data_IF_500446817908
#
_entry.id   IF_500446817908
#
_cell.length_a   1.000
_cell.length_b   1.000
_cell.length_c   1.000
_cell.angle_alpha   90.00
_cell.angle_beta   90.00
_cell.angle_gamma   90.00
#
_symmetry.space_group_name_H-M   'P 1'
#
loop_
_entity.id
_entity.type
_entity.pdbx_description
1 polymer ?
#
# COMPACT_ATOMS: atom_id res chain seq x y z
N UNK A 1 16.05 6.70 34.69
CA UNK A 1 15.77 5.38 33.13
C UNK A 1 16.01 4.21 33.27
N UNK A 2 14.99 3.67 34.19
CA UNK A 2 14.42 2.08 34.25
C UNK A 2 15.62 1.31 32.96
N UNK A 3 16.98 0.51 33.10
CA UNK A 3 18.10 0.56 32.56
C UNK A 3 17.18 -1.12 31.76
N UNK A 4 16.19 -1.63 32.14
CA UNK A 4 15.49 -3.15 31.81
C UNK A 4 15.78 -3.29 29.77
N UNK A 5 16.75 -3.92 29.54
CA UNK A 5 16.69 -4.17 28.25
C UNK A 5 15.17 -3.77 27.59
N UNK A 6 15.07 -3.24 26.20
CA UNK A 6 14.01 -3.66 25.31
C UNK A 6 13.74 -4.83 25.35
N UNK A 7 12.68 -5.21 25.04
CA UNK A 7 12.20 -6.47 24.67
C UNK A 7 12.46 -6.35 23.12
N UNK A 8 12.26 -7.75 22.08
CA UNK A 8 12.41 -7.89 20.68
C UNK A 8 11.90 -6.82 19.52
N UNK A 9 10.76 -7.20 20.47
CA UNK A 9 9.12 -6.07 19.62
C UNK A 9 8.66 -6.20 21.19
N UNK A 10 8.22 -4.29 20.70
CA UNK A 10 7.20 -3.79 21.32
C UNK A 10 6.38 -3.12 21.26
N UNK A 11 4.89 -2.65 21.84
CA UNK A 11 4.54 -1.45 21.16
C UNK A 11 4.05 -0.45 22.76
N UNK A 12 4.78 0.28 22.12
CA UNK A 12 4.91 2.03 23.62
C UNK A 12 3.09 2.14 23.20
N UNK A 13 2.87 2.50 24.53
CA UNK A 13 1.40 3.41 24.88
C UNK A 13 1.72 4.69 23.81
N UNK A 14 0.60 4.55 23.35
CA UNK A 14 0.36 5.65 21.97
C UNK A 14 -1.13 6.52 22.36
N UNK A 15 -1.13 7.92 22.23
CA UNK A 15 -1.62 8.80 22.83
C UNK A 15 -3.38 8.44 21.89
N UNK A 16 -4.31 9.11 22.60
CA UNK A 16 -5.64 9.46 21.61
C UNK A 16 -5.81 10.20 20.78
N UNK A 17 -6.41 9.71 19.53
CA UNK A 17 -6.47 10.36 18.18
C UNK A 17 -7.39 12.11 17.82
N UNK A 18 -6.66 12.81 18.16
CA UNK A 18 -7.42 14.32 17.72
C UNK A 18 -8.00 14.47 15.96
N UNK A 19 -9.36 13.74 16.37
CA UNK A 19 -10.33 13.69 15.29
C UNK A 19 -10.14 14.73 14.15
N UNK A 20 -9.44 14.23 12.94
CA UNK A 20 -9.47 14.49 11.77
C UNK A 20 -10.62 14.24 10.51
N UNK A 21 -11.48 15.15 9.40
CA UNK A 21 -12.07 14.58 8.21
C UNK A 21 -11.04 14.25 7.31
N UNK A 22 -11.25 13.04 6.58
CA UNK A 22 -11.10 12.06 5.93
C UNK A 22 -9.25 11.43 6.52
N UNK A 23 -9.66 10.87 7.56
CA UNK A 23 -8.73 10.11 8.50
C UNK A 23 -8.46 8.70 8.34
N UNK A 24 -6.86 8.43 7.73
CA UNK A 24 -6.70 7.01 7.62
C UNK A 24 -5.91 6.47 9.55
N UNK A 25 -5.77 7.13 10.28
CA UNK A 25 -5.16 6.92 11.52
C UNK A 25 -3.16 7.06 11.50
N UNK A 26 -2.94 7.55 10.21
CA UNK A 26 -1.29 7.14 10.16
C UNK A 26 -0.58 7.34 11.37
N UNK A 27 -0.92 8.16 12.34
CA UNK A 27 -0.41 8.34 13.91
C UNK A 27 -0.24 9.80 14.57
N UNK A 28 0.26 10.81 13.22
CA UNK A 28 0.36 12.13 13.74
C UNK A 28 -0.69 12.81 14.44
N UNK A 29 -2.32 12.73 14.31
CA UNK A 29 -2.62 12.86 15.40
C UNK A 29 -2.41 12.87 16.51
N UNK A 30 -1.83 11.58 16.80
CA UNK A 30 -1.35 11.19 18.23
C UNK A 30 -0.40 11.46 19.04
N UNK A 31 0.53 12.39 18.22
CA UNK A 31 1.54 12.72 18.64
C UNK A 31 1.52 13.89 19.52
N UNK A 32 2.97 14.29 20.01
CA UNK A 32 2.71 16.04 20.76
C UNK A 32 2.34 16.95 19.78
N UNK A 33 2.31 17.15 18.45
CA UNK A 33 1.73 18.14 17.80
C UNK A 33 1.26 17.32 16.56
N UNK A 34 -0.50 17.06 17.04
CA UNK A 34 -1.01 16.79 16.04
C UNK A 34 -1.31 17.98 14.76
N UNK A 35 -1.08 19.26 14.88
CA UNK A 35 -1.01 20.25 14.33
C UNK A 35 -0.74 19.75 13.21
N UNK A 36 0.55 19.35 12.81
CA UNK A 36 1.42 18.57 11.65
C UNK A 36 0.80 18.02 10.81
N UNK A 37 -0.37 17.59 11.39
CA UNK A 37 -1.89 16.81 9.96
C UNK A 37 -1.96 17.69 9.07
N UNK A 38 -2.00 18.71 9.54
CA UNK A 38 -2.38 20.38 8.53
C UNK A 38 -1.45 20.56 7.09
N UNK A 39 -0.09 19.93 7.13
CA UNK A 39 0.85 19.79 5.81
C UNK A 39 1.16 18.43 6.07
N UNK A 40 1.22 17.87 6.94
CA UNK A 40 1.61 16.52 6.52
C UNK A 40 0.47 15.66 5.83
N UNK A 41 -0.76 15.83 5.50
CA UNK A 41 -1.35 14.87 5.76
C UNK A 41 -1.72 14.67 3.60
N UNK A 42 -1.23 13.58 3.31
CA UNK A 42 -2.33 13.86 1.95
C UNK A 42 -3.92 13.61 1.19
N UNK A 43 -4.36 13.90 2.22
CA UNK A 43 -6.09 13.91 2.03
C UNK A 43 -6.43 15.23 2.14
N UNK A 44 -5.47 16.21 2.05
CA UNK A 44 -5.27 17.74 2.25
C UNK A 44 -4.78 18.69 1.46
N UNK A 45 -4.03 18.57 0.88
CA UNK A 45 -3.12 18.91 -0.41
C UNK A 45 -1.84 18.46 -0.43
N UNK A 46 -1.79 17.21 -1.19
CA UNK A 46 -0.31 16.53 -1.53
C UNK A 46 0.37 17.17 -2.67
N UNK A 47 1.74 17.14 -2.32
CA UNK A 47 2.86 17.61 -3.13
C UNK A 47 3.70 16.72 -3.72
N UNK A 48 2.98 16.12 -4.48
CA UNK A 48 4.08 14.68 -4.99
C UNK A 48 5.18 15.22 -5.48
N UNK A 49 5.15 16.38 -6.84
CA UNK A 49 6.53 16.88 -7.27
C UNK A 49 7.51 17.55 -6.12
N UNK A 50 7.27 18.48 -5.12
CA UNK A 50 8.08 18.70 -4.24
C UNK A 50 8.51 17.83 -3.66
N UNK A 51 7.75 16.57 -2.86
CA UNK A 51 8.55 15.95 -2.28
C UNK A 51 9.14 14.62 -2.30
N UNK A 52 8.75 14.14 -3.77
CA UNK A 52 10.08 13.49 -4.85
C UNK A 52 11.21 13.95 -5.00
N UNK A 53 11.35 15.30 -5.08
CA UNK A 53 12.45 16.19 -5.37
C UNK A 53 13.17 16.08 -4.34
N UNK A 54 12.40 16.41 -3.41
CA UNK A 54 13.13 16.35 -1.85
C UNK A 54 13.63 14.77 -1.57
N UNK A 55 13.36 13.64 -1.91
CA UNK A 55 13.54 12.11 -0.90
C UNK A 55 13.79 11.12 -2.36
N UNK A 56 14.05 11.82 -3.56
CA UNK A 56 14.60 11.48 -4.99
C UNK A 56 15.91 12.12 -5.55
N UNK A 57 15.53 13.70 -5.11
CA UNK A 57 16.78 14.22 -6.01
C UNK A 57 16.26 15.02 -7.20
N UNK A 58 15.12 14.41 -7.71
CA UNK A 58 14.14 15.06 -8.60
C UNK A 58 12.68 14.24 -8.59
N UNK A 59 11.83 15.40 -9.43
CA UNK A 59 10.23 14.79 -9.53
C UNK A 59 10.36 13.41 -10.69
N UNK A 60 9.25 13.02 -11.00
CA UNK A 60 8.71 12.50 -12.27
C UNK A 60 9.42 12.88 -13.19
N UNK A 61 9.95 12.17 -14.06
CA UNK A 61 10.63 12.74 -15.79
C UNK A 61 9.58 12.51 -16.68
N UNK A 62 8.33 13.18 -17.16
CA UNK A 62 7.71 12.92 -18.41
C UNK A 62 8.19 12.42 -19.45
N UNK A 63 9.85 12.18 -20.14
CA UNK A 63 10.27 11.38 -21.03
C UNK A 63 10.17 9.95 -20.88
N UNK A 64 10.24 9.61 -19.51
CA UNK A 64 10.11 8.60 -19.18
C UNK A 64 8.70 7.43 -18.36
N UNK A 65 7.98 7.33 -19.68
CA UNK A 65 6.88 6.69 -19.59
C UNK A 65 6.60 6.19 -18.77
N UNK A 66 7.38 5.36 -18.20
CA UNK A 66 7.00 4.17 -16.73
C UNK A 66 6.72 5.42 -15.27
N UNK A 67 7.55 6.18 -15.62
CA UNK A 67 7.40 7.03 -14.02
C UNK A 67 5.89 7.47 -14.14
N UNK A 68 5.24 8.74 -14.78
CA UNK A 68 4.03 8.62 -14.91
C UNK A 68 3.07 7.62 -14.10
N UNK A 69 3.59 6.31 -14.40
CA UNK A 69 2.89 5.61 -13.48
C UNK A 69 3.15 5.55 -11.79
N UNK A 70 4.47 5.29 -12.22
CA UNK A 70 5.23 4.48 -10.72
C UNK A 70 6.45 5.32 -10.03
N UNK A 71 6.00 6.48 -10.27
CA UNK A 71 6.99 7.79 -9.54
C UNK A 71 8.44 7.21 -9.72
N UNK A 72 9.30 8.70 -9.42
CA UNK A 72 11.06 8.29 -9.93
C UNK A 72 10.77 7.13 -9.47
N UNK A 73 11.80 6.43 -10.14
CA UNK A 73 12.44 4.63 -9.66
C UNK A 73 13.83 5.19 -10.62
N UNK A 74 15.03 4.09 -10.12
CA UNK A 74 16.05 3.67 -10.58
C UNK A 74 16.31 2.38 -10.68
N UNK A 75 15.44 1.36 -10.22
CA UNK A 75 14.76 -0.14 -11.00
C UNK A 75 13.93 -0.59 -10.91
N UNK A 76 13.17 -1.45 -11.90
CA UNK A 76 12.24 -2.15 -11.71
C UNK A 76 12.69 -3.66 -12.03
N UNK A 77 11.94 -4.11 -10.61
CA UNK A 77 12.42 -5.91 -10.55
C UNK A 77 11.31 -6.52 -10.35
N UNK A 78 11.53 -7.83 -10.65
CA UNK A 78 10.64 -8.97 -10.34
C UNK A 78 11.47 -9.68 -9.05
N UNK A 79 11.04 -9.88 -8.30
CA UNK A 79 11.92 -10.54 -7.32
C UNK A 79 11.50 -11.79 -6.28
N UNK A 80 11.91 -12.53 -5.80
CA UNK A 80 11.51 -13.62 -4.58
C UNK A 80 12.83 -13.88 -3.82
N UNK A 81 13.05 -14.19 -2.62
CA UNK A 81 13.67 -14.68 -1.92
C UNK A 81 13.89 -16.00 -2.31
N UNK A 82 15.01 -16.55 -2.18
CA UNK A 82 15.29 -17.75 -2.81
C UNK A 82 15.05 -18.94 -1.76
N UNK A 83 14.83 -18.57 -0.47
CA UNK A 83 14.15 -19.17 0.51
C UNK A 83 13.30 -18.44 1.49
N UNK A 84 12.15 -18.67 0.55
CA UNK A 84 10.76 -17.84 1.55
C UNK A 84 11.41 -17.99 3.00
N UNK A 85 10.43 -16.81 3.84
CA UNK A 85 10.20 -16.48 4.97
C UNK A 85 8.91 -17.30 5.52
N UNK A 86 9.03 -18.38 6.72
CA UNK A 86 7.32 -19.06 6.90
C UNK A 86 6.64 -17.96 7.49
N UNK A 87 5.43 -17.97 7.26
CA UNK A 87 4.60 -16.78 7.67
C UNK A 87 4.49 -15.51 6.95
N UNK A 88 5.61 -15.21 5.76
CA UNK A 88 5.24 -14.26 5.04
C UNK A 88 4.28 -13.88 4.41
N UNK A 89 4.04 -12.97 3.43
CA UNK A 89 2.98 -12.52 2.68
C UNK A 89 3.26 -13.28 1.20
N UNK A 90 4.49 -13.10 0.83
CA UNK A 90 5.13 -13.72 -0.40
C UNK A 90 5.71 -14.19 0.19
N UNK A 91 7.36 -14.08 -0.19
CA UNK A 91 8.50 -14.98 0.00
C UNK A 91 9.56 -13.76 1.66
N UNK A 92 8.74 -12.89 1.70
CA UNK A 92 9.68 -11.84 2.60
C UNK A 92 10.64 -11.16 2.53
N UNK A 93 10.53 -10.49 1.27
CA UNK A 93 11.69 -9.61 1.20
C UNK A 93 11.68 -8.43 2.31
N UNK A 94 10.60 -7.85 2.35
CA UNK A 94 10.56 -6.70 3.57
C UNK A 94 10.58 -7.01 4.90
N UNK A 95 10.66 -8.44 5.46
CA UNK A 95 10.73 -8.85 6.99
C UNK A 95 12.60 -9.03 6.69
N UNK A 96 12.65 -9.28 5.60
CA UNK A 96 14.20 -9.90 5.10
C UNK A 96 15.19 -8.37 5.21
N UNK A 97 14.86 -7.77 4.88
CA UNK A 97 15.38 -6.20 4.74
C UNK A 97 15.36 -5.62 6.32
N UNK A 98 14.33 -5.83 6.88
CA UNK A 98 14.02 -5.34 8.26
C UNK A 98 15.08 -6.50 9.10
N UNK A 99 15.73 -7.43 9.18
CA UNK A 99 16.21 -7.98 9.65
C UNK A 99 17.71 -7.86 9.27
N UNK A 100 18.29 -7.73 8.28
CA UNK A 100 19.30 -7.22 7.74
C UNK A 100 19.45 -5.86 8.29
N UNK A 101 18.96 -4.85 8.29
CA UNK A 101 19.55 -3.64 8.81
C UNK A 101 19.64 -3.86 10.47
N UNK A 102 18.69 -4.60 11.20
CA UNK A 102 19.02 -4.36 12.31
C UNK A 102 20.30 -5.37 12.58
N UNK A 103 20.85 -6.24 11.76
CA UNK A 103 21.76 -7.64 12.02
C UNK A 103 22.78 -6.79 11.79
N UNK A 104 22.98 -6.08 10.70
CA UNK A 104 24.20 -4.87 10.29
C UNK A 104 24.64 -3.87 11.46
N UNK A 105 23.54 -3.44 11.99
CA UNK A 105 23.47 -2.44 13.16
C UNK A 105 23.30 -1.16 12.12
N UNK A 106 22.78 -0.94 10.86
CA UNK A 106 22.58 -0.29 10.45
C UNK A 106 21.00 0.72 10.57
N UNK A 107 20.26 0.16 11.57
CA UNK A 107 19.50 0.92 12.43
C UNK A 107 19.61 0.83 13.66
N UNK A 108 18.91 1.36 14.67
CA UNK A 108 18.86 0.95 16.16
C UNK A 108 17.34 0.43 16.21
N UNK A 109 16.13 0.77 15.29
CA UNK A 109 14.75 0.10 15.41
C UNK A 109 13.97 -0.16 14.06
N UNK A 110 13.16 -0.63 14.05
CA UNK A 110 12.40 -0.92 12.32
C UNK A 110 10.74 -0.80 13.05
N UNK A 111 10.56 0.24 12.15
CA UNK A 111 9.07 0.48 13.41
C UNK A 111 8.24 -0.06 11.66
N UNK A 112 7.32 -1.15 12.05
CA UNK A 112 6.61 -1.85 11.78
C UNK A 112 5.45 -2.61 12.05
N UNK A 113 4.61 -3.16 11.55
CA UNK A 113 3.24 -4.09 12.44
C UNK A 113 3.29 -5.39 12.29
N UNK A 114 2.77 -5.35 13.48
CA UNK A 114 2.41 -6.65 14.22
C UNK A 114 0.60 -7.04 14.19
N UNK A 115 0.75 -8.40 13.72
CA UNK A 115 -0.57 -8.69 14.52
C UNK A 115 -1.12 -8.25 16.16
N UNK A 116 -2.54 -8.05 16.35
CA UNK A 116 -2.76 -8.02 17.93
C UNK A 116 -2.77 -8.94 18.11
N UNK A 117 -2.51 -9.47 19.72
CA UNK A 117 -3.00 -10.32 19.99
C UNK A 117 -3.84 -11.71 19.83
N UNK A 118 -5.05 -10.19 20.12
CA UNK A 118 -6.93 -10.84 20.37
C UNK A 118 -7.45 -10.98 19.08
N UNK A 119 -6.53 -10.68 17.71
CA UNK A 119 -6.91 -10.73 16.65
C UNK A 119 -5.74 -10.37 14.89
N UNK A 120 -5.44 -11.52 14.84
CA UNK A 120 -4.55 -11.66 13.84
C UNK A 120 -4.20 -10.65 12.54
N UNK A 121 -5.64 -10.32 12.27
CA UNK A 121 -6.15 -9.08 11.08
C UNK A 121 -5.60 -8.13 11.07
N UNK A 122 -5.98 -7.40 12.87
CA UNK A 122 -5.67 -6.24 13.29
C UNK A 122 -4.33 -5.78 12.90
N UNK A 123 -4.05 -4.59 12.54
CA UNK A 123 -2.84 -4.12 12.57
C UNK A 123 -2.62 -3.53 13.89
N UNK A 124 -1.28 -3.43 14.42
CA UNK A 124 -0.58 -3.38 15.68
C UNK A 124 0.67 -2.71 15.64
N UNK A 125 0.96 -1.34 15.59
CA UNK A 125 2.35 -1.17 15.50
C UNK A 125 3.04 -1.34 16.67
N UNK A 126 4.60 -1.71 15.63
CA UNK A 126 5.63 -2.08 17.18
C UNK A 126 6.82 -1.25 16.33
N UNK A 127 7.83 -1.13 17.54
CA UNK A 127 9.19 -0.78 17.51
C UNK A 127 9.95 -2.06 17.93
N UNK A 128 10.46 -2.90 16.67
CA UNK A 128 11.70 -3.97 16.81
C UNK A 128 13.04 -3.42 16.83
N UNK A 129 13.69 -4.11 17.65
CA UNK A 129 15.04 -3.67 17.82
C UNK A 129 15.75 -4.41 18.11
N UNK A 130 15.47 -6.12 17.92
CA UNK A 130 15.95 -7.33 17.22
C UNK A 130 15.78 -7.79 16.45
N UNK A 131 16.64 -8.46 15.44
CA UNK A 131 16.64 -9.33 13.94
C UNK A 131 15.28 -10.49 13.86
N UNK A 132 15.33 -10.88 15.27
CA UNK A 132 14.15 -12.28 15.39
C UNK A 132 12.86 -11.63 15.29
N UNK A 133 12.82 -10.28 16.18
CA UNK A 133 11.33 -9.65 16.26
C UNK A 133 10.87 -9.63 15.44
N UNK A 134 11.78 -9.53 13.76
CA UNK A 134 10.69 -9.20 12.77
C UNK A 134 10.20 -10.30 12.59
N UNK A 135 10.07 -11.44 12.47
CA UNK A 135 9.46 -13.03 12.42
C UNK A 135 7.81 -12.08 12.73
N UNK A 136 7.50 -11.77 13.49
CA UNK A 136 6.19 -10.99 14.19
C UNK A 136 5.32 -9.94 13.42
N UNK A 137 6.30 -9.97 12.32
CA UNK A 137 5.62 -8.46 11.63
C UNK A 137 5.27 -9.16 10.16
N UNK A 138 5.19 -10.49 10.06
CA UNK A 138 4.77 -11.47 8.83
C UNK A 138 3.57 -10.90 8.34
N UNK A 139 3.13 -11.46 6.88
CA UNK A 139 1.93 -11.58 6.60
C UNK A 139 1.17 -9.81 6.46
N UNK A 140 0.21 -9.91 5.63
CA UNK A 140 -0.83 -8.90 5.89
C UNK A 140 -1.76 -8.61 7.35
N UNK A 141 -1.50 -7.26 6.95
CA UNK A 141 -2.67 -7.14 7.94
C UNK A 141 -4.01 -6.17 7.47
N UNK A 142 -5.20 -5.77 7.97
CA UNK A 142 -6.20 -5.33 7.67
C UNK A 142 -6.45 -4.09 8.46
N UNK A 143 -6.82 -3.20 8.27
CA UNK A 143 -7.47 -1.71 9.55
C UNK A 143 -5.90 -1.06 9.10
N UNK A 144 -6.62 0.33 9.91
CA UNK A 144 -5.79 1.20 10.13
C UNK A 144 -4.81 1.24 11.45
N UNK A 145 -3.85 1.84 11.52
CA UNK A 145 -2.62 1.86 12.34
C UNK A 145 -1.82 2.65 12.66
N UNK A 146 -1.67 3.65 13.80
CA UNK A 146 -1.01 4.55 14.10
C UNK A 146 0.67 4.67 14.02
N UNK A 147 1.05 4.41 12.79
CA UNK A 147 2.54 4.02 13.13
C UNK A 147 3.32 4.79 13.06
N UNK A 148 3.52 6.12 12.45
CA UNK A 148 3.84 7.32 13.06
C UNK A 148 3.97 7.86 14.71
N UNK A 149 3.17 7.23 15.55
CA UNK A 149 3.06 7.74 16.75
C UNK A 149 4.03 6.70 17.07
N UNK A 150 4.92 6.19 16.59
CA UNK A 150 5.65 5.31 17.61
C UNK A 150 7.10 6.15 17.00
N UNK A 151 7.26 7.14 16.34
CA UNK A 151 8.56 8.17 16.20
C UNK A 151 9.08 8.72 17.48
N UNK A 152 7.99 9.17 18.33
CA UNK A 152 8.48 9.70 19.58
C UNK A 152 9.18 8.96 20.43
N UNK A 153 8.05 8.01 20.81
CA UNK A 153 8.62 6.63 21.55
C UNK A 153 9.96 6.35 21.14
N UNK A 154 10.56 5.64 19.51
CA UNK A 154 11.40 5.57 19.49
C UNK A 154 12.90 6.74 19.56
N UNK A 155 12.46 7.93 19.17
CA UNK A 155 13.28 9.28 19.61
C UNK A 155 13.53 9.12 21.65
N UNK A 156 12.65 8.91 21.92
CA UNK A 156 12.54 8.87 23.73
C UNK A 156 13.73 8.11 23.99
N UNK A 157 13.71 6.68 23.18
CA UNK A 157 14.42 5.75 23.29
C UNK A 157 16.00 6.39 23.47
N UNK A 158 16.11 7.01 22.36
CA UNK A 158 17.69 7.45 22.02
C UNK A 158 17.99 7.05 20.12
N UNK A 159 17.08 6.30 20.16
CA UNK A 159 17.00 5.64 18.71
C UNK A 159 17.84 6.78 17.26
N UNK A 160 18.33 7.05 16.65
CA UNK A 160 18.91 7.53 15.47
C UNK A 160 18.86 7.36 14.19
N UNK A 161 19.30 6.14 14.11
CA UNK A 161 18.89 5.29 12.95
C UNK A 161 17.66 4.71 12.80
N UNK A 162 16.51 4.92 12.07
CA UNK A 162 15.42 3.55 12.13
C UNK A 162 14.85 3.24 10.40
N UNK A 163 14.30 2.26 10.22
CA UNK A 163 13.55 1.89 9.37
C UNK A 163 12.03 1.68 9.60
N UNK A 164 11.39 2.27 8.82
CA UNK A 164 9.76 2.28 8.72
C UNK A 164 9.37 1.83 7.63
N UNK A 165 8.68 0.69 7.27
CA UNK A 165 8.06 -0.13 6.70
C UNK A 165 6.26 -0.09 6.91
N UNK A 166 6.12 0.87 6.23
CA UNK A 166 4.55 1.84 5.73
C UNK A 166 4.37 1.94 4.21
N UNK A 167 2.81 1.79 4.95
CA UNK A 167 1.48 1.95 3.27
C UNK A 167 1.53 3.55 2.59
N UNK A 168 1.32 3.77 1.72
CA UNK A 168 1.67 5.19 1.52
C UNK A 168 0.99 6.49 2.14
N UNK A 169 0.11 6.29 2.77
CA UNK A 169 -0.38 7.68 3.26
C UNK A 169 0.31 7.56 4.81
N UNK A 170 1.27 6.93 5.00
CA UNK A 170 2.01 6.83 6.43
C UNK A 170 3.12 7.25 5.99
N UNK A 171 3.41 7.04 4.62
CA UNK A 171 4.83 7.40 4.07
C UNK A 171 4.96 8.66 3.82
N UNK A 172 3.99 9.17 2.82
CA UNK A 172 3.97 10.58 2.61
C UNK A 172 3.62 11.58 4.17
N UNK A 173 2.92 11.14 4.71
CA UNK A 173 3.09 11.85 6.23
C UNK A 173 4.01 12.16 6.90
N UNK A 174 4.88 10.65 6.78
CA UNK A 174 6.37 10.77 7.81
C UNK A 174 7.85 11.67 6.67
N UNK A 175 7.64 11.62 5.04
CA UNK A 175 8.37 12.52 4.41
C UNK A 175 8.17 13.81 4.90
N UNK A 176 7.01 14.49 4.60
CA UNK A 176 6.38 15.85 5.02
C UNK A 176 7.13 15.93 6.26
N UNK A 177 6.94 15.70 7.45
CA UNK A 177 7.58 15.90 8.67
C UNK A 177 9.29 15.38 9.10
N UNK A 178 9.79 15.05 8.23
CA UNK A 178 11.01 13.74 8.50
C UNK A 178 12.26 15.33 8.86
N UNK A 179 12.24 16.35 8.33
CA UNK A 179 12.71 17.72 8.70
C UNK A 179 12.70 18.12 10.11
N UNK A 180 11.58 17.60 10.59
CA UNK A 180 11.37 18.16 12.45
C UNK A 180 11.71 16.72 13.30
N UNK A 181 11.79 15.79 12.76
CA UNK A 181 11.98 14.64 13.80
C UNK A 181 13.36 14.45 13.99
N UNK A 182 14.60 15.00 13.76
CA UNK A 182 15.84 14.69 14.52
C UNK A 182 16.45 13.72 14.24
N UNK A 183 16.04 12.01 13.92
CA UNK A 183 16.49 11.37 13.36
C UNK A 183 18.19 11.61 12.39
N UNK A 184 19.51 10.82 12.89
CA UNK A 184 20.34 11.17 11.57
C UNK A 184 19.89 10.34 10.16
N UNK A 185 19.30 8.83 10.51
CA UNK A 185 18.84 8.21 8.97
C UNK A 185 17.83 7.67 9.43
N UNK A 186 16.31 7.95 8.28
CA UNK A 186 15.23 7.27 7.85
C UNK A 186 15.60 6.28 6.64
N UNK A 187 15.02 4.92 7.05
CA UNK A 187 15.07 3.76 5.75
C UNK A 187 13.51 3.47 5.61
N UNK A 188 12.81 3.68 4.42
CA UNK A 188 12.09 3.47 4.26
C UNK A 188 11.51 2.40 3.05
N UNK A 189 11.19 1.31 3.67
CA UNK A 189 10.49 0.22 3.03
C UNK A 189 8.99 0.47 2.70
N UNK A 190 8.54 0.89 1.77
CA UNK A 190 7.05 0.95 1.37
C UNK A 190 6.46 -0.05 0.70
N UNK A 191 5.24 -0.95 1.26
CA UNK A 191 4.49 -1.67 0.35
C UNK A 191 3.57 -0.64 -0.45
N UNK A 192 2.86 -1.13 -1.76
CA UNK A 192 2.06 -0.58 -2.42
C UNK A 192 0.76 -0.77 -1.53
N UNK A 193 -0.14 -0.39 -1.22
CA UNK A 193 -1.49 -0.22 -0.98
C UNK A 193 -2.76 0.60 -1.56
N UNK A 194 -4.05 -0.04 -1.97
CA UNK A 194 -5.33 0.39 -2.42
C UNK A 194 -6.21 -0.35 -1.67
N UNK A 195 -7.33 0.17 -1.36
CA UNK A 195 -8.28 -0.12 -1.23
C UNK A 195 -8.66 -1.02 0.65
N UNK A 196 -7.55 0.19 1.98
CA UNK A 196 -7.49 -0.98 3.15
C UNK A 196 -9.33 -0.35 3.46
N UNK A 197 -9.56 -1.34 4.83
CA UNK A 197 -11.17 -0.58 5.13
C UNK A 197 -10.48 -0.72 6.87
N UNK A 198 -11.50 -0.73 7.77
CA UNK A 198 -11.09 -1.14 9.38
C UNK A 198 -11.39 -2.58 9.23
N UNK A 199 -10.81 -3.01 10.40
CA UNK A 199 -10.28 -4.48 10.72
C UNK A 199 -11.82 -5.13 10.82
N UNK A 200 -12.70 -4.61 11.73
CA UNK A 200 -14.19 -5.13 11.58
C UNK A 200 -15.54 -5.40 10.31
N UNK A 201 -15.00 -4.62 9.33
CA UNK A 201 -15.05 -4.64 7.65
C UNK A 201 -14.85 -5.67 7.27
N UNK A 202 -13.02 -5.77 7.13
CA UNK A 202 -12.62 -6.89 6.86
C UNK A 202 -12.96 -8.33 7.28
N UNK A 203 -13.33 -8.13 8.76
CA UNK A 203 -13.75 -9.49 9.02
C UNK A 203 -15.34 -10.18 8.34
N UNK A 204 -16.51 -8.90 8.26
CA UNK A 204 -17.48 -9.04 7.42
C UNK A 204 -17.59 -9.70 5.91
N UNK A 205 -16.36 -9.03 5.50
CA UNK A 205 -15.58 -9.89 4.29
C UNK A 205 -15.22 -10.92 4.04
N UNK A 206 -14.40 -11.56 4.96
CA UNK A 206 -13.90 -12.62 5.40
C UNK A 206 -14.88 -13.62 5.31
N UNK A 207 -16.28 -13.27 6.34
CA UNK A 207 -17.67 -14.40 6.24
C UNK A 207 -18.01 -14.39 5.36
N UNK A 208 -18.06 -13.96 4.05
CA UNK A 208 -18.50 -14.19 3.06
C UNK A 208 -17.75 -14.99 2.13
N UNK A 209 -16.68 -15.49 2.31
CA UNK A 209 -15.99 -16.05 1.86
C UNK A 209 -15.61 -17.64 2.11
N UNK A 210 -16.00 -18.21 3.30
CA UNK A 210 -15.66 -19.37 3.83
C UNK A 210 -17.28 -19.70 5.13
N UNK A 211 -17.19 -20.87 5.29
CA UNK A 211 -18.40 -20.93 6.27
C UNK A 211 -17.79 -21.05 7.85
N UNK A 212 -16.45 -21.59 8.06
CA UNK A 212 -15.96 -20.57 9.30
C UNK A 212 -14.74 -19.57 8.66
N UNK A 213 -14.35 -18.66 8.54
CA UNK A 213 -13.63 -17.29 8.51
C UNK A 213 -12.74 -17.27 9.08
N UNK A 214 -12.66 -17.94 10.70
CA UNK A 214 -11.38 -17.77 11.98
C UNK A 214 -10.75 -18.82 11.24
N UNK A 215 -10.33 -19.83 10.63
CA UNK A 215 -9.82 -20.80 9.87
C UNK A 215 -8.60 -20.05 8.79
N UNK A 216 -8.94 -18.58 8.03
CA UNK A 216 -8.30 -17.91 7.22
C UNK A 216 -6.98 -17.74 7.95
N UNK A 217 -5.92 -17.88 7.24
CA UNK A 217 -4.43 -17.42 8.00
C UNK A 217 -4.18 -16.82 6.65
N UNK A 218 -4.20 -16.71 5.43
CA UNK A 218 -3.93 -15.92 3.92
C UNK A 218 -5.18 -15.46 3.37
N UNK A 219 -4.97 -14.10 3.14
CA UNK A 219 -5.74 -13.47 1.88
C UNK A 219 -4.88 -13.05 1.00
N UNK A 220 -4.60 -13.10 -0.43
CA UNK A 220 -4.08 -12.16 -1.22
C UNK A 220 -5.11 -11.70 -2.43
N UNK A 221 -4.97 -10.74 -2.97
CA UNK A 221 -5.42 -10.23 -4.46
C UNK A 221 -4.65 -10.19 -5.68
N UNK A 222 -4.90 -11.63 -6.39
CA UNK A 222 -3.80 -11.23 -7.06
C UNK A 222 -3.66 -11.27 -8.00
N UNK A 223 -2.35 -10.71 -8.99
CA UNK A 223 -2.60 -10.34 -10.45
C UNK A 223 -2.75 -11.10 -11.51
N UNK A 224 -2.97 -12.18 -10.94
CA UNK A 224 -4.17 -13.20 -12.15
C UNK A 224 -5.34 -13.17 -12.06
N UNK A 225 -6.29 -12.12 -11.53
CA UNK A 225 -7.77 -11.85 -10.91
C UNK A 225 -8.16 -12.78 -10.08
N UNK A 226 -7.33 -13.58 -9.62
CA UNK A 226 -8.30 -14.45 -8.38
C UNK A 226 -7.32 -13.61 -6.95
N UNK A 227 -8.57 -14.33 -6.14
CA UNK A 227 -8.24 -14.16 -4.76
C UNK A 227 -8.00 -15.43 -3.95
N UNK A 228 -6.21 -15.70 -3.87
CA UNK A 228 -6.25 -16.58 -3.06
C UNK A 228 -6.19 -16.78 -1.51
N UNK A 229 -6.68 -17.78 -0.63
CA UNK A 229 -7.44 -17.80 0.60
C UNK A 229 -5.86 -19.29 0.98
N UNK A 230 -5.64 -19.31 2.15
CA UNK A 230 -5.30 -20.23 2.90
C UNK A 230 -5.74 -20.31 4.30
N UNK A 231 -5.79 -21.51 4.23
CA UNK A 231 -6.46 -22.20 6.00
C UNK A 231 -5.49 -22.48 6.84
N UNK A 232 -6.46 -22.87 8.00
CA UNK A 232 -5.02 -23.35 9.64
C UNK A 232 -5.18 -25.02 9.16
N UNK A 233 -5.80 -25.43 8.45
CA UNK A 233 -5.45 -27.41 8.17
C UNK A 233 -4.63 -27.12 6.40
N UNK A 234 -4.01 -25.95 6.51
CA UNK A 234 -3.27 -25.94 5.03
C UNK A 234 -4.07 -26.23 3.69
N UNK A 235 -4.68 -26.37 4.11
CA UNK A 235 -6.02 -25.81 2.55
C UNK A 235 -6.00 -25.04 2.04
N UNK A 236 -5.93 -24.69 0.65
CA UNK A 236 -5.94 -23.50 -0.44
C UNK A 236 -7.24 -23.38 -1.07
N UNK A 237 -7.88 -22.10 -1.06
CA UNK A 237 -8.89 -21.59 -2.03
C UNK A 237 -8.68 -20.51 -2.92
N UNK A 238 -8.91 -20.85 -4.31
CA UNK A 238 -9.13 -19.52 -5.14
C UNK A 238 -10.05 -19.16 -5.45
N UNK A 239 -10.81 -17.76 -5.61
CA UNK A 239 -12.17 -17.18 -6.12
C UNK A 239 -11.56 -16.29 -7.27
N UNK A 240 -12.05 -16.21 -8.51
CA UNK A 240 -12.43 -15.52 -9.65
C UNK A 240 -12.65 -14.34 -8.85
N UNK A 241 -11.89 -12.85 -8.94
CA UNK A 241 -12.83 -11.56 -9.21
C UNK A 241 -14.05 -10.83 -9.46
N UNK A 242 -14.81 -11.70 -10.29
CA UNK A 242 -16.11 -12.02 -11.28
C UNK A 242 -16.63 -12.54 -9.80
N UNK A 243 -16.44 -13.49 -9.26
CA UNK A 243 -17.11 -14.49 -8.19
C UNK A 243 -17.25 -13.69 -7.09
N UNK A 244 -16.38 -12.94 -6.58
CA UNK A 244 -16.36 -12.28 -4.99
C UNK A 244 -17.91 -11.61 -4.90
N UNK A 245 -17.93 -11.42 -4.36
CA UNK A 245 -19.39 -11.29 -3.47
C UNK A 245 -19.42 -9.79 -2.69
N UNK A 246 -18.84 -8.97 -3.59
CA UNK A 246 -18.11 -7.65 -3.64
C UNK A 246 -19.90 -6.17 -3.46
N UNK A 247 -20.88 -6.92 -4.46
CA UNK A 247 -22.17 -6.21 -3.83
C UNK A 247 -23.00 -6.27 -2.88
N UNK A 248 -22.71 -7.41 -2.08
CA UNK A 248 -22.95 -8.02 -0.62
C UNK A 248 -22.18 -6.89 0.35
N UNK A 249 -21.41 -6.35 0.25
CA UNK A 249 -20.51 -5.26 1.14
C UNK A 249 -21.11 -3.94 1.53
N UNK A 250 -21.04 -3.37 2.44
CA UNK A 250 -21.59 -1.90 2.47
C UNK A 250 -21.09 -0.76 1.38
N UNK A 251 -21.54 -0.19 1.45
CA UNK A 251 -21.02 1.17 0.50
C UNK A 251 -20.20 1.84 1.07
N UNK A 252 -19.87 1.93 1.98
CA UNK A 252 -18.92 2.49 2.79
C UNK A 252 -17.42 1.35 3.04
N UNK A 253 -17.83 0.18 2.52
CA UNK A 253 -16.31 -0.98 3.10
C UNK A 253 -15.29 -0.34 2.72
N UNK A 254 -15.15 0.44 1.72
CA UNK A 254 -13.32 1.39 1.07
C UNK A 254 -14.44 3.01 1.36
N UNK A 255 -13.47 3.23 2.33
CA UNK A 255 -13.90 4.53 3.16
C UNK A 255 -13.33 5.41 1.58
N UNK A 256 -13.62 6.94 1.92
CA UNK A 256 -13.38 7.62 0.94
C UNK A 256 -11.87 8.37 0.41
N UNK A 257 -11.09 8.06 1.71
CA UNK A 257 -9.84 8.04 1.86
C UNK A 257 -8.99 7.03 0.93
N UNK A 258 -9.50 5.58 1.24
CA UNK A 258 -9.10 4.80 0.42
C UNK A 258 -9.02 4.67 -0.92
N UNK A 259 -10.81 5.06 -1.41
CA UNK A 259 -11.11 5.29 -2.66
C UNK A 259 -10.49 6.62 -3.18
N UNK A 260 -10.02 7.66 -2.70
CA UNK A 260 -9.25 8.74 -3.11
C UNK A 260 -7.65 8.92 -3.14
N UNK A 261 -7.09 7.90 -2.98
CA UNK A 261 -5.73 7.85 -2.21
C UNK A 261 -4.92 7.85 -3.90
N UNK A 262 -4.29 9.05 -4.00
CA UNK A 262 -3.28 8.80 -5.01
C UNK A 262 -1.85 8.49 -5.74
N UNK A 263 -1.57 7.73 -4.38
CA UNK A 263 -0.54 7.20 -4.52
C UNK A 263 -1.10 5.49 -3.51
N UNK A 264 -0.79 4.95 -4.79
CA UNK A 264 -0.75 3.05 -5.13
C UNK A 264 0.37 2.52 -4.87
N UNK A 265 1.79 3.02 -5.09
CA UNK A 265 3.18 2.44 -5.58
C UNK A 265 3.51 3.09 -4.36
N UNK A 266 3.65 3.73 -3.89
CA UNK A 266 4.42 4.41 -2.20
C UNK A 266 5.54 4.86 -3.17
N UNK A 267 4.96 6.44 -3.73
CA UNK A 267 6.08 6.73 -4.56
C UNK A 267 7.28 7.23 -3.66
N UNK A 268 7.03 7.83 -2.50
CA UNK A 268 7.71 8.30 -1.79
C UNK A 268 8.65 7.56 -0.15
N UNK A 269 8.30 5.99 -0.73
CA UNK A 269 9.44 5.44 0.00
C UNK A 269 10.94 5.48 -0.88
N UNK A 270 11.77 4.68 0.08
CA UNK A 270 12.94 4.42 -0.37
C UNK A 270 13.17 3.26 -1.42
N UNK A 271 12.28 1.94 -0.99
CA UNK A 271 12.41 1.00 -1.75
C UNK A 271 10.69 0.90 -1.87
N UNK A 272 10.06 0.53 -2.91
CA UNK A 272 8.70 -0.51 -2.87
C UNK A 272 8.83 -1.67 -3.03
N UNK A 273 8.16 -2.55 -2.21
CA UNK A 273 7.66 -4.11 -2.51
C UNK A 273 6.70 -4.42 -2.34
N UNK A 274 5.77 -5.16 -3.48
CA UNK A 274 4.95 -4.98 -3.78
C UNK A 274 4.63 -6.39 -4.47
N UNK A 275 3.45 -6.55 -5.29
CA UNK A 275 3.40 -7.42 -6.63
C UNK A 275 2.64 -7.53 -7.48
N UNK A 276 2.35 -5.94 -7.81
CA UNK A 276 1.62 -5.76 -9.10
C UNK A 276 1.93 -6.14 -10.38
N UNK A 277 3.67 -5.78 -10.25
CA UNK A 277 4.26 -5.92 -11.43
C UNK A 277 5.00 -7.39 -11.40
N UNK A 278 4.86 -8.21 -10.85
CA UNK A 278 5.55 -9.30 -10.27
C UNK A 278 5.08 -10.05 -11.35
N UNK A 279 4.46 -10.62 -11.94
CA UNK A 279 3.80 -12.00 -12.79
C UNK A 279 3.79 -13.22 -11.74
N UNK A 280 3.41 -12.93 -11.10
CA UNK A 280 3.41 -14.10 -9.49
C UNK A 280 4.01 -14.30 -8.34
N UNK A 281 5.11 -13.11 -8.98
CA UNK A 281 6.28 -13.25 -7.98
C UNK A 281 6.04 -11.63 -7.15
N UNK A 282 6.94 -11.32 -6.12
CA UNK A 282 7.29 -9.84 -6.10
C UNK A 282 7.66 -8.67 -7.16
N UNK A 283 7.28 -7.56 -6.82
CA UNK A 283 7.44 -6.18 -7.53
C UNK A 283 8.04 -5.22 -6.88
N UNK A 284 9.51 -4.97 -7.44
CA UNK A 284 10.89 -4.24 -6.69
C UNK A 284 10.30 -2.52 -7.21
N UNK A 285 10.54 -1.86 -6.83
CA UNK A 285 10.87 -0.20 -6.98
C UNK A 285 11.63 0.32 -6.05
N UNK A 286 12.89 0.29 -6.57
CA UNK A 286 14.24 0.78 -6.23
C UNK A 286 14.32 2.60 -6.26
N UNK A 287 13.76 3.29 -5.79
CA UNK A 287 13.68 4.78 -5.81
C UNK A 287 14.51 5.45 -5.89
N UNK A 288 15.83 5.48 -4.89
CA UNK A 288 16.72 6.41 -4.62
C UNK A 288 17.83 5.39 -3.98
N UNK A 289 18.62 6.09 -3.45
CA UNK A 289 20.69 5.69 -3.59
C UNK A 289 20.02 4.05 -1.88
N UNK A 290 19.62 5.08 -0.86
CA UNK A 290 18.89 4.35 -0.28
C UNK A 290 18.34 3.31 0.17
N UNK A 291 17.41 2.85 -1.24
CA UNK A 291 16.99 1.79 -2.04
C UNK A 291 17.76 1.05 -2.49
N UNK A 292 18.94 0.69 -3.23
CA UNK A 292 19.61 0.36 -3.35
C UNK A 292 20.67 -0.25 -2.19
N UNK A 293 20.82 0.64 -1.47
CA UNK A 293 21.53 0.17 -0.52
C UNK A 293 20.89 -1.03 0.15
N UNK A 294 18.80 -0.61 0.71
CA UNK A 294 18.34 -1.94 1.09
C UNK A 294 17.95 -3.12 0.39
N UNK A 295 18.37 -2.69 -0.98
CA UNK A 295 18.08 -4.06 -1.74
C UNK A 295 19.75 -4.98 -1.67
N UNK A 296 20.82 -4.34 -1.63
CA UNK A 296 22.12 -4.94 -1.45
C UNK A 296 22.14 -5.85 -0.49
N UNK A 297 21.85 -5.13 0.75
CA UNK A 297 21.75 -6.07 1.88
C UNK A 297 20.97 -7.59 1.71
N UNK A 298 19.90 -7.97 0.97
CA UNK A 298 19.98 -9.04 0.87
C UNK A 298 20.88 -9.85 -0.13
N UNK A 299 21.86 -9.22 -0.91
CA UNK A 299 22.74 -9.77 -1.74
C UNK A 299 22.57 -11.01 -2.56
N UNK A 300 22.90 -12.37 -2.46
CA UNK A 300 22.80 -13.67 -3.12
C UNK A 300 21.20 -14.09 -2.44
N UNK A 301 20.90 -13.83 -1.20
CA UNK A 301 19.49 -14.38 -0.69
C UNK A 301 18.16 -14.06 -1.42
N UNK A 302 18.53 -13.06 -2.76
CA UNK A 302 17.09 -12.63 -3.69
C UNK A 302 17.79 -12.87 -4.78
N UNK A 303 16.62 -13.75 -5.77
CA UNK A 303 16.57 -13.82 -7.47
C UNK A 303 15.81 -12.35 -7.78
N UNK A 304 16.47 -11.94 -8.81
CA UNK A 304 15.47 -10.53 -9.54
C UNK A 304 16.01 -11.02 -10.87
N UNK A 305 14.87 -10.76 -11.43
CA UNK A 305 14.31 -10.48 -12.90
C UNK A 305 14.23 -9.27 -13.73
N UNK A 306 14.19 -8.44 -15.07
CA UNK A 306 13.42 -8.03 -15.37
C UNK A 306 11.78 -8.35 -15.38
N UNK A 307 10.94 -7.41 -14.87
CA UNK A 307 9.16 -7.84 -15.42
C UNK A 307 9.32 -7.33 -16.11
N UNK A 308 7.97 -8.71 -16.95
CA UNK A 308 7.08 -8.59 -18.05
C UNK A 308 6.30 -7.90 -18.40
N UNK A 309 5.82 -7.65 -19.76
CA UNK A 309 4.65 -6.98 -20.13
C UNK A 309 3.96 -7.17 -20.92
N UNK A 310 2.10 -7.54 -20.65
CA UNK A 310 1.65 -7.95 -22.51
C UNK A 310 0.35 -7.95 -21.61
N UNK A 311 -0.42 -8.24 -23.10
CA UNK A 311 -1.72 -7.26 -23.44
C UNK A 311 -1.97 -6.44 -23.39
N UNK A 312 -3.59 -5.59 -23.52
CA UNK A 312 -3.89 -4.53 -23.43
C UNK A 312 -4.82 -4.27 -22.52
N UNK A 313 -4.40 -2.89 -21.46
CA UNK A 313 -5.53 -2.31 -20.44
C UNK A 313 -6.34 -1.55 -21.17
N UNK A 314 -5.85 -1.10 -22.38
CA UNK A 314 -7.19 0.36 -22.63
C UNK A 314 -8.16 0.02 -22.81
N UNK A 315 -8.64 -1.35 -23.06
CA UNK A 315 -10.33 -1.64 -23.01
C UNK A 315 -10.84 -1.86 -21.73
N UNK A 316 -10.29 -2.35 -21.02
CA UNK A 316 -10.57 -2.94 -19.24
C UNK A 316 -11.05 -1.77 -18.58
N UNK A 317 -9.68 -0.72 -19.02
CA UNK A 317 -9.97 0.56 -18.23
C UNK A 317 -11.11 1.57 -18.40
N UNK A 318 -11.25 1.40 -19.90
CA UNK A 318 -12.22 2.19 -20.51
C UNK A 318 -13.50 1.58 -20.15
N UNK A 319 -13.78 0.35 -19.96
CA UNK A 319 -15.00 -0.74 -19.58
C UNK A 319 -15.15 -0.30 -17.60
N UNK A 320 -14.19 -0.09 -16.97
CA UNK A 320 -14.52 0.11 -15.76
C UNK A 320 -14.56 1.46 -15.49
N UNK A 321 -14.02 2.74 -16.52
CA UNK A 321 -14.72 3.95 -15.98
C UNK A 321 -16.03 3.99 -16.03
N UNK A 322 -16.37 3.35 -17.10
CA UNK A 322 -18.30 3.66 -17.74
C UNK A 322 -19.06 3.14 -16.52
N UNK A 323 -18.52 1.73 -15.42
CA UNK A 323 -18.95 1.49 -15.00
C UNK A 323 -18.76 1.97 -13.39
N UNK A 324 -18.13 2.84 -12.99
CA UNK A 324 -18.13 3.25 -12.12
C UNK A 324 -18.58 4.59 -12.35
N UNK A 325 -19.19 5.61 -13.41
CA UNK A 325 -19.80 6.86 -13.32
C UNK A 325 -21.03 6.18 -13.59
N UNK A 326 -21.80 4.97 -13.77
CA UNK A 326 -23.01 4.49 -13.17
C UNK A 326 -23.11 4.44 -12.36
N UNK A 327 -22.21 3.34 -11.51
CA UNK A 327 -22.40 2.87 -10.05
C UNK A 327 -22.27 4.28 -9.04
N UNK A 328 -21.15 5.26 -9.50
CA UNK A 328 -21.35 6.97 -8.89
C UNK A 328 -22.86 7.70 -9.11
N UNK A 329 -23.70 7.54 -10.57
CA UNK A 329 -24.75 8.09 -10.95
C UNK A 329 -26.35 7.26 -10.29
N UNK A 330 -25.78 6.24 -9.59
CA UNK A 330 -26.89 5.44 -8.97
C UNK A 330 -27.49 4.75 -9.67
N UNK A 331 -26.91 4.42 -11.07
CA UNK A 331 -27.35 3.49 -12.21
C UNK A 331 -26.95 1.85 -12.38
N UNK A 332 -27.37 1.21 -12.67
CA UNK A 332 -27.26 0.02 -12.39
C UNK A 332 -25.98 -0.33 -13.35
N UNK A 333 -24.60 -0.87 -12.73
CA UNK A 333 -23.86 -1.35 -13.35
C UNK A 333 -24.07 -2.66 -14.21
N UNK A 334 -23.13 -2.16 -15.50
CA UNK A 334 -23.08 -3.23 -16.49
C UNK A 334 -22.19 -4.52 -15.80
N UNK A 335 -22.27 -5.30 -15.12
CA UNK A 335 -21.51 -6.97 -14.81
C UNK A 335 -21.79 -7.71 -15.87
N UNK A 336 -20.90 -8.59 -16.26
CA UNK A 336 -20.99 -9.99 -16.88
C UNK A 336 -22.24 -10.59 -16.57
N UNK A 337 -23.01 -11.12 -16.93
CA UNK A 337 -24.31 -12.02 -16.98
C UNK A 337 -23.64 -13.34 -16.19
N UNK A 338 -24.36 -13.86 -15.28
CA UNK A 338 -24.20 -14.42 -14.05
C UNK A 338 -23.70 -15.89 -14.88
N UNK A 339 -24.25 -16.13 -16.14
CA UNK A 339 -23.91 -17.44 -16.50
C UNK A 339 -22.47 -17.64 -17.31
N UNK A 340 -22.33 -16.16 -17.67
CA UNK A 340 -20.81 -16.04 -18.39
C UNK A 340 -19.93 -16.23 -17.74
N UNK A 341 -20.22 -15.49 -15.99
CA UNK A 341 -18.53 -15.17 -15.27
C UNK A 341 -17.91 -16.22 -15.06
N UNK A 342 -18.17 -17.69 -15.10
CA UNK A 342 -17.55 -18.33 -15.18
C UNK A 342 -16.34 -18.73 -16.70
N UNK A 343 -16.87 -18.70 -17.49
CA UNK A 343 -16.15 -18.89 -18.90
C UNK A 343 -15.18 -17.51 -18.84
N UNK A 344 -15.54 -16.31 -18.52
CA UNK A 344 -15.31 -14.64 -18.37
C UNK A 344 -13.67 -14.92 -17.43
N UNK A 345 -13.99 -15.14 -16.33
CA UNK A 345 -13.00 -15.91 -15.48
C UNK A 345 -11.84 -16.39 -15.35
N UNK A 346 -12.30 -17.79 -16.61
CA UNK A 346 -11.34 -18.58 -16.93
C UNK A 346 -10.35 -18.07 -18.24
N UNK A 347 -10.99 -17.09 -19.14
CA UNK A 347 -10.39 -16.42 -20.56
C UNK A 347 -9.39 -15.27 -19.82
N UNK A 348 -10.15 -14.23 -18.65
CA UNK A 348 -9.52 -12.78 -18.08
C UNK A 348 -7.91 -13.14 -17.68
N UNK A 349 -7.37 -14.52 -17.06
CA UNK A 349 -5.87 -14.76 -16.68
C UNK A 349 -5.07 -14.82 -18.15
N UNK A 350 -5.44 -15.25 -19.46
CA UNK A 350 -4.91 -15.63 -20.35
C UNK A 350 -5.04 -14.24 -21.22
N UNK A 351 -5.73 -13.61 -21.81
CA UNK A 351 -6.09 -12.40 -22.53
C UNK A 351 -5.94 -11.19 -22.01
N UNK A 352 -6.12 -10.71 -20.45
CA UNK A 352 -6.01 -9.70 -19.64
C UNK A 352 -4.38 -8.94 -20.04
N UNK A 353 -4.38 -7.68 -19.29
CA UNK A 353 -3.41 -7.31 -19.03
C UNK A 353 -2.46 -7.98 -18.23
N UNK A 354 -1.05 -8.30 -18.26
CA UNK A 354 -0.33 -9.23 -17.30
C UNK A 354 1.13 -8.25 -16.89
N UNK A 355 1.78 -8.35 -16.15
CA UNK A 355 2.94 -7.83 -15.57
C UNK A 355 2.84 -6.28 -15.30
N UNK A 356 3.80 -5.86 -16.27
CA UNK A 356 3.56 -3.93 -16.10
C UNK A 356 2.18 -3.46 -16.72
N UNK A 357 2.15 -3.96 -17.53
CA UNK A 357 0.34 -3.76 -18.24
C UNK A 357 -0.69 -4.08 -17.27
N UNK A 358 -0.68 -5.06 -16.19
CA UNK A 358 -1.87 -4.91 -15.26
C UNK A 358 -1.85 -4.06 -14.15
N UNK A 359 -0.46 -3.72 -13.84
CA UNK A 359 -0.13 -2.28 -12.65
C UNK A 359 -0.43 -1.03 -13.13
N UNK A 360 -0.24 -0.88 -14.70
CA UNK A 360 -0.69 0.32 -15.42
C UNK A 360 -2.08 0.28 -15.36
N UNK A 361 -3.11 -0.55 -15.32
CA UNK A 361 -4.10 -0.85 -15.55
C UNK A 361 -5.02 -0.27 -13.90
N UNK A 362 -4.52 -1.05 -12.91
CA UNK A 362 -4.55 -0.96 -11.78
C UNK A 362 -4.62 1.00 -11.33
N UNK A 363 -3.10 1.15 -11.40
CA UNK A 363 -3.34 2.76 -11.05
C UNK A 363 -4.20 3.68 -12.42
N UNK A 364 -3.90 3.21 -13.43
CA UNK A 364 -5.28 4.15 -14.19
C UNK A 364 -6.94 3.90 -13.47
N UNK A 365 -7.27 2.80 -13.17
CA UNK A 365 -8.38 2.73 -12.63
C UNK A 365 -8.57 2.95 -11.19
N UNK A 366 -7.31 3.50 -10.21
CA UNK A 366 -7.35 4.14 -9.08
C UNK A 366 -7.48 5.43 -9.31
N UNK A 367 -7.05 6.34 -10.03
CA UNK A 367 -7.02 7.49 -10.58
C UNK A 367 -8.44 7.91 -11.19
N UNK A 368 -9.13 6.78 -11.89
CA UNK A 368 -10.20 7.21 -12.34
C UNK A 368 -11.27 7.14 -11.03
N UNK A 369 -11.22 6.33 -10.23
CA UNK A 369 -12.03 6.38 -9.05
C UNK A 369 -11.57 7.66 -7.98
N UNK A 370 -10.56 7.96 -7.93
CA UNK A 370 -10.30 8.79 -7.08
C UNK A 370 -11.07 10.46 -7.90
N UNK A 371 -10.74 10.38 -9.03
CA UNK A 371 -11.62 11.83 -9.76
C UNK A 371 -13.08 11.40 -9.29
N UNK A 372 -13.91 10.70 -9.71
CA UNK A 372 -15.30 10.08 -9.89
C UNK A 372 -15.48 10.31 -8.48
N UNK A 373 -15.31 9.76 -7.38
CA UNK A 373 -15.93 9.51 -6.15
C UNK A 373 -15.49 11.49 -5.62
N UNK A 374 -14.11 11.61 -5.73
CA UNK A 374 -14.29 12.91 -5.00
C UNK A 374 -15.01 13.82 -5.92
N UNK A 375 -15.29 14.38 -6.87
CA UNK A 375 -16.40 14.59 -7.25
C UNK A 375 -17.82 14.50 -7.25
N UNK A 376 -18.20 13.39 -6.67
CA UNK A 376 -19.68 13.00 -6.27
C UNK A 376 -19.74 13.06 -4.98
N UNK A 377 -18.54 12.82 -4.15
CA UNK A 377 -19.09 13.36 -2.39
C UNK A 377 -18.10 14.23 -2.01
N UNK A 378 -17.40 14.79 -2.99
CA UNK A 378 -16.36 16.20 -2.05
C UNK A 378 -15.85 16.95 -2.90
N UNK A 379 -16.68 17.57 -3.67
CA UNK A 379 -16.41 18.63 -5.02
C UNK A 379 -15.13 19.83 -4.72
N UNK A 380 -15.54 20.29 -3.74
CA UNK A 380 -14.60 21.58 -3.63
C UNK A 380 -13.25 20.60 -2.92
N UNK A 381 -12.68 19.97 -2.37
CA UNK A 381 -11.66 18.84 -1.95
C UNK A 381 -10.97 18.87 -3.43
N UNK A 382 -11.03 18.47 -4.46
CA UNK A 382 -10.45 18.05 -5.81
C UNK A 382 -9.53 18.48 -6.17
N UNK A 383 -9.76 20.08 -6.42
CA UNK A 383 -8.26 20.88 -6.43
C UNK A 383 -7.52 21.19 -5.34
N UNK A 384 -7.62 20.51 -4.79
CA UNK A 384 -6.74 19.96 -3.46
C UNK A 384 -6.31 18.86 -3.02
N UNK A 385 -6.88 17.48 -3.48
CA UNK A 385 -6.43 16.64 -3.19
C UNK A 385 -5.88 16.01 -4.62
N UNK A 386 -6.24 16.40 -6.01
CA UNK A 386 -5.65 15.65 -6.85
C UNK A 386 -4.32 16.39 -7.66
N UNK A 387 -3.18 15.72 -7.49
CA UNK A 387 -2.06 15.53 -8.47
C UNK A 387 -2.33 16.12 -9.81
N UNK A 388 -0.98 16.65 -10.16
CA UNK A 388 -1.35 16.52 -11.41
C UNK A 388 -1.11 15.39 -12.33
N UNK A 389 -0.45 14.18 -11.91
CA UNK A 389 -0.05 12.93 -12.19
C UNK A 389 -1.12 12.29 -12.41
N UNK A 390 -2.19 12.04 -11.08
CA UNK A 390 -3.13 11.70 -11.60
C UNK A 390 -4.18 11.75 -13.02
N UNK A 391 -4.72 13.66 -12.79
CA UNK A 391 -5.10 13.50 -14.22
C UNK A 391 -4.27 13.27 -15.17
N UNK A 392 -2.92 13.31 -15.26
CA UNK A 392 -2.37 12.38 -16.52
C UNK A 392 -2.73 10.91 -17.08
N UNK A 393 -2.94 10.31 -15.73
CA UNK A 393 -3.32 8.64 -15.81
C UNK A 393 -4.92 8.97 -16.74
N UNK A 394 -5.82 9.63 -16.24
CA UNK A 394 -7.29 9.35 -16.94
C UNK A 394 -7.19 10.30 -18.27
N UNK A 395 -6.29 11.36 -18.67
CA UNK A 395 -6.65 11.92 -19.63
C UNK A 395 -6.67 11.35 -21.27
N UNK A 396 -5.99 9.93 -21.48
CA UNK A 396 -6.38 9.27 -22.41
C UNK A 396 -8.02 8.66 -22.51
N UNK A 397 -8.44 8.47 -21.47
CA UNK A 397 -9.69 8.25 -21.50
C UNK A 397 -10.73 9.31 -21.38
N UNK A 398 -10.87 10.25 -21.52
CA UNK A 398 -11.10 11.42 -21.55
C UNK A 398 -12.45 12.37 -20.15
N UNK A 399 -11.31 11.94 -19.17
CA UNK A 399 -11.43 12.63 -17.77
C UNK A 399 -10.12 13.90 -17.93
N UNK A 400 -10.88 14.96 -17.82
CA UNK A 400 -10.20 16.06 -17.78
C UNK A 400 -10.75 17.07 -16.49
N UNK A 401 -10.07 18.19 -15.93
CA UNK A 401 -10.31 18.80 -15.01
C UNK A 401 -11.65 20.07 -15.25
N UNK A 402 -12.77 20.10 -14.56
CA UNK A 402 -14.25 20.75 -14.92
C UNK A 402 -13.11 22.32 -14.37
N UNK A 403 -14.41 23.46 -14.28
CA UNK A 403 -14.17 24.61 -13.84
C UNK A 403 -14.30 24.49 -11.92
N UNK A 404 -12.84 24.97 -11.46
CA UNK A 404 -12.23 24.94 -10.38
C UNK A 404 -12.00 23.63 -9.42
N UNK A 405 -11.44 22.89 -10.29
CA UNK A 405 -11.26 21.62 -10.04
C UNK A 405 -10.10 21.31 -10.24
N UNK A 406 -8.97 22.61 -10.71
CA UNK A 406 -7.64 22.98 -9.99
C UNK A 406 -6.93 23.64 -9.36
#
# INVERSE_FOLDING_TARGET
MDQSPLPPVWTPPIGDAVKRDLCTDCGISRMATPGWCGHACQFLKPDYPAMETAVHGRARDPAKADEQFFGPFRKMLRAALKAPRPGAQWTGIVTRIGERLLETGAVDAVLAMAADPADRWRPRPVLVTRPEGMAQCRGMRMGYAPLLALLEPAAAQGFKRIAVVGIPCQVHALRAIEQELGFDKIYVVGTPCSDNTTTENFHGFLSLLADDPSTITYLEFRADYHVELRFSDGSEKRIPFLLLPLSKLPGDFFPLTCRTCVDYTNALADITVGYMGGEGEQWLLVRNERGEELLSLLGDEVRLAAPGTGGNRKAPVKGFLKNTERAAGGLPVRGTPDFLRPLVAWLMPKIGPRGLEFARARLEMKAIETILHLRRQRPKRLRHMVPQHVWDLVAPYGLTPGEGER
#
